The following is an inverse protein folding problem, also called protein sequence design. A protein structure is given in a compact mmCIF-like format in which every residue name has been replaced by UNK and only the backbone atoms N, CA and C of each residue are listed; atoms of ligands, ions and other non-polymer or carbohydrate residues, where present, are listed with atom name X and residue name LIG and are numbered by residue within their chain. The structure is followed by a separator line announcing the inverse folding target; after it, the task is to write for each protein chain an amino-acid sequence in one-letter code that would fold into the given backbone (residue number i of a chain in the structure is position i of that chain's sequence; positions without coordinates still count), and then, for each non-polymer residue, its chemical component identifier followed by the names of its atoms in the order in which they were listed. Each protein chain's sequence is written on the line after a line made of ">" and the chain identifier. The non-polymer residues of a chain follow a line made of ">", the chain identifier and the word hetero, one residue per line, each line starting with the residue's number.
data_IF_432836959003
#
_entry.id   IF_432836959003
#
_cell.length_a   1.000
_cell.length_b   1.000
_cell.length_c   1.000
_cell.angle_alpha   90.00
_cell.angle_beta   90.00
_cell.angle_gamma   90.00
#
_symmetry.space_group_name_H-M   'P 1'
#
loop_
_entity.id
_entity.type
_entity.pdbx_description
1 polymer ?
#
# COMPACT_ATOMS: atom_id res chain seq x y z
N UNK A 1 9.89 -24.71 16.27
CA UNK A 1 8.91 -24.97 16.65
C UNK A 1 7.88 -23.85 17.85
N UNK A 2 7.36 -22.81 17.35
CA UNK A 2 6.64 -22.59 18.68
C UNK A 2 5.55 -23.10 19.46
N UNK A 3 5.61 -24.02 20.51
CA UNK A 3 4.30 -24.20 21.08
C UNK A 3 2.87 -24.46 20.49
N UNK A 4 2.41 -24.83 20.48
CA UNK A 4 0.70 -24.62 20.57
C UNK A 4 0.17 -23.70 21.30
N UNK A 5 -0.39 -22.51 21.12
CA UNK A 5 -0.12 -21.05 22.22
C UNK A 5 -1.71 -20.90 22.76
N UNK A 6 -2.76 -21.60 22.00
CA UNK A 6 -4.10 -21.71 22.37
C UNK A 6 -5.10 -22.94 22.40
N UNK A 7 -5.39 -23.06 24.34
CA UNK A 7 -5.95 -23.67 24.60
C UNK A 7 -7.45 -23.06 24.90
N UNK A 8 -7.36 -21.34 25.29
CA UNK A 8 -8.55 -20.72 25.56
C UNK A 8 -9.02 -19.29 24.93
N UNK A 9 -9.86 -18.91 25.13
CA UNK A 9 -10.62 -17.96 24.36
C UNK A 9 -9.72 -16.69 24.87
N UNK A 10 -9.25 -15.70 24.08
CA UNK A 10 -8.50 -14.64 24.07
C UNK A 10 -8.84 -13.20 23.56
N UNK A 11 -8.91 -12.31 24.46
CA UNK A 11 -9.68 -10.98 24.15
C UNK A 11 -8.65 -10.19 23.79
N UNK A 12 -8.60 -9.75 22.60
CA UNK A 12 -7.83 -8.33 22.15
C UNK A 12 -8.65 -7.32 22.38
N UNK A 13 -7.72 -6.32 23.43
CA UNK A 13 -8.25 -5.02 23.36
C UNK A 13 -7.13 -3.99 22.55
N UNK A 14 -7.92 -3.74 21.28
CA UNK A 14 -6.91 -2.86 20.46
C UNK A 14 -6.26 -1.47 20.83
N UNK A 15 -7.46 -0.96 21.33
CA UNK A 15 -6.80 0.56 22.15
C UNK A 15 -5.67 0.01 23.79
N UNK A 16 -5.67 -1.17 23.94
CA UNK A 16 -4.75 -1.35 25.01
C UNK A 16 -3.55 -2.12 24.62
N UNK A 17 -3.58 -2.21 23.27
CA UNK A 17 -2.31 -3.11 23.06
C UNK A 17 -0.90 -3.58 23.42
N UNK A 18 -0.43 -2.60 23.41
CA UNK A 18 0.65 -2.33 23.65
C UNK A 18 1.29 -2.35 25.26
N UNK A 19 0.27 -1.94 26.28
CA UNK A 19 -0.18 -2.11 27.21
C UNK A 19 -0.17 -3.74 27.15
N UNK A 20 -1.29 -4.32 27.26
CA UNK A 20 -1.48 -5.60 27.51
C UNK A 20 -0.46 -6.66 27.01
N UNK A 21 0.22 -6.45 26.11
CA UNK A 21 1.46 -7.25 24.98
C UNK A 21 2.67 -7.01 26.26
N UNK A 22 2.71 -6.04 26.99
CA UNK A 22 3.60 -5.84 28.14
C UNK A 22 3.27 -6.47 29.44
N UNK A 23 2.24 -6.61 29.38
CA UNK A 23 1.77 -7.30 31.07
C UNK A 23 1.60 -8.99 30.48
N UNK A 24 1.35 -9.22 29.12
CA UNK A 24 1.76 -10.88 28.58
C UNK A 24 2.51 -11.57 28.99
N UNK A 25 3.03 -12.81 28.96
CA UNK A 25 3.87 -13.86 28.91
C UNK A 25 4.52 -13.62 26.95
N UNK A 26 3.93 -13.22 26.39
CA UNK A 26 4.56 -12.95 24.92
C UNK A 26 5.14 -12.40 25.14
N UNK A 27 5.77 -11.04 25.53
CA UNK A 27 6.93 -10.25 25.36
C UNK A 27 8.09 -10.70 26.82
N UNK A 28 8.17 -11.93 27.75
CA UNK A 28 8.66 -12.79 28.01
C UNK A 28 9.57 -13.81 26.77
N UNK A 29 8.62 -14.52 26.29
CA UNK A 29 9.35 -15.30 25.20
C UNK A 29 9.74 -14.59 23.88
N UNK A 30 9.19 -13.53 23.05
CA UNK A 30 9.44 -12.71 22.14
C UNK A 30 11.39 -11.78 22.67
N UNK A 31 11.04 -11.99 23.78
CA UNK A 31 12.43 -10.95 24.39
C UNK A 31 12.25 -9.29 24.16
N UNK A 32 11.36 -8.59 23.53
CA UNK A 32 11.08 -7.23 23.49
C UNK A 32 10.45 -6.81 23.90
N UNK A 33 10.04 -5.47 24.72
CA UNK A 33 8.77 -4.42 24.87
C UNK A 33 8.44 -3.44 23.55
N UNK A 34 7.13 -3.31 23.75
CA UNK A 34 7.13 -2.90 22.79
C UNK A 34 6.12 -1.24 23.68
N UNK A 35 6.09 -0.09 23.24
CA UNK A 35 5.31 1.02 23.53
C UNK A 35 3.90 1.05 24.44
N UNK A 36 4.23 1.47 25.45
CA UNK A 36 2.32 0.91 26.26
C UNK A 36 1.44 1.70 25.70
N UNK A 37 1.78 3.12 25.24
CA UNK A 37 1.04 3.54 24.25
C UNK A 37 0.24 3.10 22.71
N UNK A 38 1.10 1.90 22.39
CA UNK A 38 0.63 1.32 21.22
C UNK A 38 -0.31 0.72 20.90
N UNK A 39 -1.41 1.45 20.60
CA UNK A 39 -2.90 0.89 20.21
C UNK A 39 -2.55 0.66 18.36
N UNK A 40 -3.59 -0.25 18.23
CA UNK A 40 -4.88 -0.52 17.04
C UNK A 40 -5.72 0.69 16.59
N UNK A 41 -5.93 1.75 16.62
CA UNK A 41 -6.98 2.46 16.25
C UNK A 41 -7.56 2.23 14.19
N UNK A 42 -7.30 1.20 13.92
CA UNK A 42 -7.69 1.27 13.10
C UNK A 42 -8.88 1.09 12.41
N UNK A 43 -9.91 0.77 13.43
CA UNK A 43 -11.04 0.68 13.66
C UNK A 43 -11.93 1.86 14.17
N UNK A 44 -11.52 2.06 14.83
CA UNK A 44 -12.27 3.79 16.05
C UNK A 44 -11.88 4.57 15.27
N UNK A 45 -12.61 5.05 13.78
CA UNK A 45 -12.41 5.95 13.11
C UNK A 45 -12.41 7.45 13.92
N UNK A 46 -13.46 7.02 14.89
CA UNK A 46 -13.80 8.48 15.78
C UNK A 46 -13.00 9.40 15.59
N UNK A 47 -11.42 9.50 16.06
CA UNK A 47 -10.43 10.13 16.08
C UNK A 47 -9.30 10.00 15.39
N UNK A 48 -9.39 9.59 14.30
CA UNK A 48 -8.89 9.79 12.81
C UNK A 48 -9.31 11.26 12.83
N UNK A 49 -8.53 12.40 12.84
CA UNK A 49 -8.59 13.45 12.62
C UNK A 49 -8.09 13.97 11.04
N UNK A 50 -9.13 13.26 10.15
CA UNK A 50 -8.85 13.53 9.00
C UNK A 50 -8.95 14.87 8.08
N UNK A 51 -8.81 15.85 9.33
CA UNK A 51 -8.73 17.48 8.57
C UNK A 51 -7.60 17.78 8.11
N UNK A 52 -6.33 17.36 8.47
CA UNK A 52 -5.17 18.19 7.88
C UNK A 52 -5.02 16.46 6.76
N UNK A 53 -5.40 15.99 6.29
CA UNK A 53 -5.60 15.41 5.15
C UNK A 53 -6.61 16.32 4.04
N UNK A 54 -7.70 16.49 4.50
CA UNK A 54 -8.73 17.70 3.93
C UNK A 54 -8.44 18.83 3.68
N UNK A 55 -7.61 19.50 4.51
CA UNK A 55 -6.61 21.01 4.65
C UNK A 55 -5.64 20.75 3.35
N UNK A 56 -4.94 19.76 3.53
CA UNK A 56 -4.03 19.11 2.01
C UNK A 56 -4.77 19.42 0.79
N UNK A 57 -5.67 18.37 0.77
CA UNK A 57 -6.77 18.29 -0.84
C UNK A 57 -7.26 19.60 -1.06
N UNK A 58 -8.05 20.21 0.24
CA UNK A 58 -8.55 21.55 -0.39
C UNK A 58 -7.79 22.26 -1.10
N UNK A 59 -6.49 22.51 -0.27
CA UNK A 59 -5.29 23.30 -0.74
C UNK A 59 -4.85 23.17 -2.28
N UNK A 60 -4.92 22.06 -2.24
CA UNK A 60 -4.07 21.18 -3.52
C UNK A 60 -5.36 21.27 -4.92
N UNK A 61 -6.45 21.43 -4.39
CA UNK A 61 -7.60 21.56 -5.52
C UNK A 61 -8.07 22.58 -6.96
N UNK A 62 -7.37 23.41 -6.50
CA UNK A 62 -7.25 24.28 -7.69
C UNK A 62 -5.91 24.62 -8.38
N UNK A 63 -5.15 23.53 -7.95
CA UNK A 63 -3.91 23.85 -8.66
C UNK A 63 -4.06 22.10 -9.70
N UNK A 64 -4.87 21.01 -8.87
CA UNK A 64 -5.52 19.78 -9.42
C UNK A 64 -6.28 20.15 -10.57
N UNK A 65 -7.10 20.80 -9.92
CA UNK A 65 -8.46 21.31 -11.51
C UNK A 65 -7.34 22.40 -12.62
N UNK A 66 -6.11 22.87 -12.19
CA UNK A 66 -5.60 23.56 -13.70
C UNK A 66 -4.97 22.93 -14.14
N UNK A 67 -3.99 21.54 -13.36
CA UNK A 67 -3.93 20.55 -14.22
C UNK A 67 -4.93 19.78 -14.97
N UNK A 68 -5.98 19.38 -14.49
CA UNK A 68 -6.73 18.83 -15.57
C UNK A 68 -7.20 19.22 -16.59
N UNK A 69 -7.53 20.66 -16.11
CA UNK A 69 -7.58 21.32 -17.72
C UNK A 69 -6.33 21.43 -18.99
N UNK A 70 -5.24 20.88 -18.86
CA UNK A 70 -4.16 20.58 -19.73
C UNK A 70 -4.31 19.15 -19.98
N UNK A 71 -4.73 18.52 -19.61
CA UNK A 71 -5.29 16.80 -19.72
C UNK A 71 -5.68 16.84 -21.58
N UNK A 72 -4.64 16.46 -21.62
CA UNK A 72 -5.37 16.05 -23.45
C UNK A 72 -5.72 14.43 -23.56
N UNK A 73 -7.03 14.19 -23.91
CA UNK A 73 -7.11 12.96 -23.89
C UNK A 73 -7.98 12.32 -25.38
N UNK A 74 -7.46 11.60 -25.91
CA UNK A 74 -7.48 10.83 -27.48
C UNK A 74 -7.95 9.54 -27.23
N UNK A 75 -8.79 9.68 -27.77
CA UNK A 75 -9.49 7.84 -28.21
C UNK A 75 -8.34 6.95 -29.45
N UNK A 76 -8.07 5.96 -28.55
CA UNK A 76 -6.98 5.09 -29.49
C UNK A 76 -7.77 4.75 -30.48
N UNK A 77 -7.05 4.65 -31.82
CA UNK A 77 -7.56 4.12 -32.83
C UNK A 77 -8.33 3.00 -33.40
N UNK A 78 -7.48 1.69 -32.25
CA UNK A 78 -8.22 0.32 -32.80
C UNK A 78 -8.67 -0.38 -31.15
N UNK A 79 -9.31 -0.94 -31.36
CA UNK A 79 -9.72 -1.66 -30.28
C UNK A 79 -8.32 -2.98 -30.07
N UNK A 80 -7.87 -2.90 -28.93
CA UNK A 80 -7.46 -3.89 -28.88
C UNK A 80 -7.54 -5.36 -27.74
N UNK A 81 -7.19 -6.43 -28.42
CA UNK A 81 -7.39 -7.64 -27.32
C UNK A 81 -6.61 -7.59 -26.08
N UNK A 82 -6.90 -7.44 -24.87
CA UNK A 82 -6.34 -7.52 -23.19
C UNK A 82 -6.59 -9.27 -23.00
N UNK A 83 -5.00 -9.59 -22.70
CA UNK A 83 -5.67 -10.98 -21.70
C UNK A 83 -4.74 -10.63 -20.33
N UNK A 84 -5.52 -10.73 -19.13
CA UNK A 84 -5.35 -10.95 -18.08
C UNK A 84 -5.27 -12.25 -18.06
N UNK A 85 -4.86 -12.61 -16.76
CA UNK A 85 -4.52 -14.04 -15.86
C UNK A 85 -5.82 -15.14 -16.34
N UNK A 86 -6.69 -14.66 -16.19
CA UNK A 86 -8.18 -15.53 -16.09
C UNK A 86 -8.98 -15.34 -17.74
N UNK A 87 -9.06 -14.17 -17.95
CA UNK A 87 -9.90 -13.88 -19.17
C UNK A 87 -8.82 -13.09 -20.32
N UNK A 88 -9.74 -13.05 -21.98
CA UNK A 88 -9.03 -12.36 -22.92
C UNK A 88 -10.60 -11.34 -23.35
N UNK A 89 -10.52 -10.28 -23.31
CA UNK A 89 -11.41 -8.97 -23.53
C UNK A 89 -10.99 -7.98 -24.61
N UNK A 90 -11.98 -7.89 -25.13
CA UNK A 90 -11.58 -6.60 -26.39
C UNK A 90 -12.05 -5.49 -25.72
N UNK A 91 -11.01 -4.54 -25.60
CA UNK A 91 -11.02 -3.25 -25.10
C UNK A 91 -10.94 -1.84 -25.61
N UNK A 92 -11.45 -0.69 -25.23
CA UNK A 92 -11.12 0.17 -26.06
C UNK A 92 -10.52 0.89 -25.20
N UNK A 93 -9.16 1.87 -26.21
CA UNK A 93 -8.29 2.47 -25.84
C UNK A 93 -8.25 3.94 -25.72
N UNK A 94 -8.06 4.77 -24.70
CA UNK A 94 -8.00 6.31 -24.55
C UNK A 94 -6.40 6.48 -24.15
N UNK A 95 -5.82 7.37 -25.08
CA UNK A 95 -4.65 7.60 -24.57
C UNK A 95 -4.45 9.55 -24.03
N UNK A 96 -4.04 9.17 -22.71
CA UNK A 96 -4.16 10.69 -22.04
C UNK A 96 -2.73 11.53 -21.93
N UNK A 97 -2.57 11.93 -22.08
CA UNK A 97 -1.44 13.05 -22.25
C UNK A 97 -1.37 13.88 -21.29
N UNK A 98 -0.10 14.45 -20.42
CA UNK A 98 -0.04 15.41 -19.58
C UNK A 98 1.05 16.21 -19.45
N UNK A 99 0.83 17.29 -20.30
CA UNK A 99 2.18 18.19 -20.37
C UNK A 99 3.38 18.49 -19.28
N UNK A 100 4.38 18.00 -19.69
CA UNK A 100 5.64 18.09 -18.72
C UNK A 100 5.53 19.34 -17.67
N UNK A 101 5.34 20.58 -18.65
CA UNK A 101 5.08 21.51 -17.28
C UNK A 101 4.63 22.20 -16.77
N UNK A 102 3.01 21.56 -16.96
CA UNK A 102 2.17 21.96 -16.12
C UNK A 102 2.33 20.86 -15.44
N UNK A 103 2.25 19.01 -15.36
CA UNK A 103 2.77 18.52 -14.37
C UNK A 103 3.94 18.94 -13.39
N UNK A 104 4.93 19.69 -13.79
CA UNK A 104 6.22 20.36 -13.53
C UNK A 104 5.48 21.30 -11.74
N UNK A 105 5.04 22.61 -12.37
CA UNK A 105 4.10 23.42 -11.90
C UNK A 105 3.16 22.67 -10.94
N UNK A 106 2.34 21.72 -10.94
CA UNK A 106 1.84 20.81 -9.94
C UNK A 106 2.63 20.23 -8.77
N UNK A 107 3.46 19.26 -9.18
CA UNK A 107 4.87 19.01 -8.17
C UNK A 107 5.25 19.97 -7.49
N UNK A 108 5.39 21.33 -8.04
CA UNK A 108 6.21 22.38 -7.17
C UNK A 108 4.93 22.59 -6.10
N UNK A 109 3.77 23.00 -6.38
CA UNK A 109 3.05 23.25 -5.23
C UNK A 109 2.50 22.41 -4.69
N UNK A 110 2.15 21.15 -5.01
CA UNK A 110 2.58 19.86 -3.81
C UNK A 110 3.42 19.88 -3.04
N UNK A 111 4.93 19.76 -3.56
CA UNK A 111 5.81 19.88 -2.79
C UNK A 111 5.82 21.12 -1.46
N UNK A 112 5.13 22.46 -1.98
CA UNK A 112 5.14 24.13 -1.03
C UNK A 112 4.46 23.27 -0.25
N UNK A 113 2.88 23.06 -0.51
CA UNK A 113 1.91 22.80 0.46
C UNK A 113 1.54 21.72 0.97
N UNK A 114 2.33 20.33 0.71
CA UNK A 114 2.95 19.57 1.54
C UNK A 114 3.74 19.91 2.59
N UNK A 115 4.90 20.14 2.57
CA UNK A 115 5.57 20.38 3.43
C UNK A 115 5.27 21.62 4.50
N UNK A 116 4.19 22.56 4.20
CA UNK A 116 3.64 23.31 4.40
C UNK A 116 2.65 22.77 5.68
N UNK A 117 1.77 21.30 5.00
CA UNK A 117 0.93 21.02 5.89
C UNK A 117 0.58 20.40 6.96
N UNK A 118 0.08 20.87 8.17
CA UNK A 118 -0.42 20.39 9.52
C UNK A 118 -0.17 19.31 9.74
N UNK A 119 -0.58 18.16 8.51
CA UNK A 119 -0.13 17.17 8.67
C UNK A 119 1.03 16.69 8.69
N UNK A 120 2.40 17.15 7.86
CA UNK A 120 3.50 17.03 7.53
C UNK A 120 4.28 17.24 8.71
N UNK A 121 3.73 18.26 9.35
CA UNK A 121 4.98 19.25 10.30
C UNK A 121 4.04 18.24 11.99
N UNK A 122 2.89 18.02 11.67
CA UNK A 122 2.79 17.37 13.14
C UNK A 122 3.58 15.64 13.17
N UNK A 123 3.70 15.38 12.02
CA UNK A 123 4.23 14.06 11.42
C UNK A 123 5.81 14.41 11.74
N UNK A 124 6.09 15.30 11.59
CA UNK A 124 7.91 15.65 12.11
C UNK A 124 7.88 15.62 13.18
N UNK A 125 7.07 16.17 13.73
CA UNK A 125 7.26 16.75 15.58
C UNK A 125 6.95 15.38 15.99
N UNK A 126 6.17 14.14 15.83
CA UNK A 126 5.90 13.00 16.32
C UNK A 126 7.13 12.47 16.09
N UNK A 127 7.56 12.20 14.85
CA UNK A 127 8.91 11.37 14.93
C UNK A 127 10.42 11.59 15.49
N UNK A 128 10.67 13.30 15.81
CA UNK A 128 11.19 13.63 16.52
C UNK A 128 11.06 13.45 17.93
N UNK A 129 10.09 13.47 18.70
CA UNK A 129 9.65 12.79 19.75
C UNK A 129 9.72 11.44 20.21
N UNK A 130 9.76 10.76 19.03
CA UNK A 130 10.07 9.18 18.93
C UNK A 130 11.53 8.92 19.11
N UNK A 131 11.92 9.89 18.89
CA UNK A 131 13.07 9.44 17.93
C UNK A 131 14.21 9.20 19.61
N UNK A 132 14.97 7.80 19.51
CA UNK A 132 15.72 7.65 20.85
C UNK A 132 16.72 8.72 20.10
N UNK A 133 17.12 9.73 19.71
CA UNK A 133 18.24 10.30 19.25
C UNK A 133 18.67 11.34 20.20
N UNK A 134 18.42 11.32 21.28
CA UNK A 134 18.61 12.62 22.64
C UNK A 134 19.94 13.14 22.78
N UNK A 135 20.41 13.29 21.65
CA UNK A 135 22.14 13.91 21.57
C UNK A 135 21.69 14.91 20.57
N UNK A 136 20.69 14.61 19.61
CA UNK A 136 20.93 15.60 18.42
C UNK A 136 19.92 16.70 18.85
N UNK A 137 20.07 18.23 18.76
CA UNK A 137 19.27 19.32 18.70
C UNK A 137 17.85 19.00 18.14
N UNK A 138 16.71 19.15 18.37
CA UNK A 138 15.57 19.36 17.25
C UNK A 138 15.28 19.98 16.09
N UNK A 139 15.99 21.07 16.13
CA UNK A 139 16.17 21.59 15.03
C UNK A 139 16.94 21.13 13.82
N UNK A 140 18.18 20.58 14.25
CA UNK A 140 19.37 19.69 13.57
C UNK A 140 18.49 18.62 13.07
N UNK A 141 17.65 17.43 13.78
CA UNK A 141 16.98 16.46 12.99
C UNK A 141 15.80 17.20 12.26
N UNK A 142 15.04 18.07 12.17
CA UNK A 142 14.27 18.81 11.87
C UNK A 142 14.73 19.10 10.20
N UNK A 143 15.92 20.08 9.88
CA UNK A 143 16.77 20.18 8.82
C UNK A 143 16.99 18.98 8.23
N UNK A 144 17.41 18.21 8.54
CA UNK A 144 17.42 16.69 8.17
C UNK A 144 16.79 15.89 7.30
N UNK A 145 15.81 15.87 8.03
CA UNK A 145 14.59 15.19 7.57
C UNK A 145 13.62 16.10 6.62
N UNK A 146 13.62 17.66 6.88
CA UNK A 146 13.01 18.57 5.62
C UNK A 146 14.02 18.40 4.17
N UNK A 147 15.34 18.26 4.08
CA UNK A 147 16.42 18.49 3.43
C UNK A 147 16.16 16.75 2.55
N UNK A 148 15.94 15.78 3.42
CA UNK A 148 15.51 14.47 2.43
C UNK A 148 14.04 14.80 2.17
N UNK A 149 13.54 14.95 2.92
CA UNK A 149 11.88 15.19 2.27
C UNK A 149 11.74 15.70 0.72
N UNK A 150 12.82 17.05 0.86
CA UNK A 150 12.93 17.84 -0.43
C UNK A 150 13.92 17.22 -1.53
N UNK A 151 14.27 16.74 -1.47
CA UNK A 151 15.15 15.69 -2.62
C UNK A 151 14.31 14.96 -2.94
N UNK A 152 13.34 13.94 -2.16
CA UNK A 152 12.35 13.09 -2.79
C UNK A 152 11.14 13.63 -3.54
N UNK A 153 10.57 14.48 -3.16
CA UNK A 153 9.67 15.53 -3.70
C UNK A 153 10.18 16.34 -5.04
N UNK A 154 11.09 16.88 -4.96
CA UNK A 154 12.02 17.38 -6.24
C UNK A 154 12.36 16.57 -7.44
N UNK A 155 11.14 16.01 -7.85
CA UNK A 155 10.73 15.29 -9.40
C UNK A 155 10.33 16.28 -10.00
N UNK A 156 11.21 16.16 -11.29
CA UNK A 156 10.85 17.21 -12.41
C UNK A 156 10.72 16.07 -13.85
N UNK A 157 9.35 16.43 -14.27
CA UNK A 157 8.98 15.57 -15.74
C UNK A 157 10.00 15.93 -16.54
N UNK A 158 10.84 15.51 -17.64
CA UNK A 158 11.20 15.56 -18.75
C UNK A 158 10.21 15.66 -19.69
N UNK A 159 9.76 14.49 -20.38
CA UNK A 159 8.97 14.68 -20.95
C UNK A 159 7.31 14.51 -20.81
N UNK A 160 6.59 14.70 -21.50
CA UNK A 160 5.02 14.93 -21.38
C UNK A 160 4.75 13.21 -20.93
N UNK A 161 4.06 13.22 -19.74
CA UNK A 161 3.47 11.93 -19.31
C UNK A 161 2.27 10.96 -20.29
N UNK A 162 2.54 10.22 -20.75
CA UNK A 162 1.10 9.73 -21.30
C UNK A 162 1.43 8.60 -20.65
N UNK A 163 -0.46 8.51 -20.71
CA UNK A 163 -0.90 7.28 -20.05
C UNK A 163 -1.52 6.66 -21.43
N UNK A 164 -1.56 5.20 -21.25
CA UNK A 164 -2.81 4.67 -22.13
C UNK A 164 -3.36 3.31 -21.29
N UNK A 165 -4.66 3.84 -21.67
CA UNK A 165 -6.01 3.53 -20.58
C UNK A 165 -7.30 2.67 -21.47
N UNK A 166 -7.25 1.42 -21.20
CA UNK A 166 -8.00 0.66 -21.52
C UNK A 166 -9.17 0.10 -20.85
N UNK A 167 -10.33 0.03 -21.57
CA UNK A 167 -11.62 -0.33 -20.81
C UNK A 167 -12.28 -1.30 -21.88
N UNK A 168 -12.95 -2.04 -20.83
CA UNK A 168 -13.84 -3.26 -21.36
C UNK A 168 -15.24 -2.35 -21.98
N UNK A 169 -16.39 -3.52 -22.58
CA UNK A 169 -17.65 -3.39 -23.05
C UNK A 169 -18.78 -2.67 -21.77
N UNK A 170 -18.44 -2.16 -21.12
CA UNK A 170 -19.18 -2.31 -19.94
C UNK A 170 -18.59 -0.67 -19.26
N UNK A 171 -17.34 -0.15 -19.71
CA UNK A 171 -16.65 0.90 -19.40
C UNK A 171 -15.42 0.99 -18.07
N UNK A 172 -15.29 -0.38 -17.66
CA UNK A 172 -14.40 -0.58 -16.69
C UNK A 172 -12.92 -0.23 -16.85
N UNK A 173 -12.46 -0.43 -16.37
CA UNK A 173 -10.78 0.10 -16.43
C UNK A 173 -9.96 -1.48 -16.53
N UNK A 174 -9.88 -1.97 -17.59
CA UNK A 174 -8.97 -3.03 -17.57
C UNK A 174 -7.04 -3.34 -17.39
N UNK A 175 -6.99 -2.05 -18.04
CA UNK A 175 -5.51 -1.88 -18.11
C UNK A 175 -5.21 -0.25 -17.96
N UNK A 176 -4.01 -0.04 -16.84
CA UNK A 176 -3.47 1.01 -17.61
C UNK A 176 -2.12 0.98 -17.88
N UNK A 177 -1.15 1.93 -18.16
CA UNK A 177 0.26 1.62 -18.97
C UNK A 177 0.92 3.19 -19.42
N UNK A 178 2.01 3.39 -18.44
CA UNK A 178 2.74 4.20 -19.48
C UNK A 178 3.47 3.73 -21.03
N UNK A 179 2.95 4.17 -22.07
CA UNK A 179 3.89 3.37 -23.43
C UNK A 179 4.88 3.70 -23.30
N UNK A 180 5.48 4.78 -22.66
CA UNK A 180 7.19 5.09 -22.32
C UNK A 180 7.50 5.50 -21.33
N UNK A 181 8.80 5.54 -20.49
CA UNK A 181 8.99 5.79 -19.52
C UNK A 181 8.81 7.14 -19.20
N UNK A 182 8.63 7.44 -17.71
CA UNK A 182 8.48 8.82 -17.25
C UNK A 182 10.00 9.37 -17.07
N UNK A 183 10.29 10.13 -18.10
CA UNK A 183 11.86 10.66 -17.61
C UNK A 183 11.74 11.78 -16.67
N UNK A 184 12.54 11.45 -15.80
CA UNK A 184 12.54 12.94 -14.29
C UNK A 184 14.20 13.14 -13.97
N UNK A 185 14.24 14.27 -14.18
CA UNK A 185 15.04 15.41 -13.70
C UNK A 185 15.41 15.57 -12.43
N UNK A 186 16.87 16.01 -11.76
CA UNK A 186 17.02 16.25 -10.46
C UNK A 186 16.87 15.34 -9.14
N UNK A 187 17.05 14.51 -9.81
CA UNK A 187 15.63 13.24 -9.16
C UNK A 187 16.76 12.00 -8.54
N UNK A 188 16.87 11.30 -7.42
CA UNK A 188 17.46 10.01 -7.24
C UNK A 188 16.57 9.07 -8.22
N UNK A 189 15.31 9.73 -8.68
CA UNK A 189 14.63 8.69 -9.62
C UNK A 189 14.88 9.41 -11.46
N UNK A 190 15.23 8.30 -12.28
CA UNK A 190 16.22 8.76 -13.34
C UNK A 190 14.59 8.37 -14.44
N UNK A 191 13.99 7.61 -14.18
CA UNK A 191 13.06 7.08 -14.68
C UNK A 191 11.54 5.95 -13.73
N UNK A 192 10.37 6.60 -14.61
CA UNK A 192 9.49 5.47 -13.96
C UNK A 192 8.50 4.86 -14.97
N UNK A 193 8.34 3.88 -14.86
CA UNK A 193 7.32 3.08 -15.91
C UNK A 193 6.07 2.34 -14.70
N UNK A 194 5.48 2.21 -15.49
CA UNK A 194 3.79 1.91 -14.59
C UNK A 194 2.99 0.43 -15.55
N UNK A 195 2.51 -0.34 -14.98
CA UNK A 195 1.35 -1.31 -15.68
C UNK A 195 0.38 -1.27 -14.95
N UNK A 196 -0.84 -1.36 -15.12
CA UNK A 196 -1.34 -2.35 -14.07
C UNK A 196 -2.65 -2.92 -14.89
N UNK A 197 -2.97 -3.92 -15.36
CA UNK A 197 -3.76 -4.91 -15.22
C UNK A 197 -5.19 -5.77 -14.35
N UNK A 198 -6.71 -5.28 -14.88
CA UNK A 198 -7.40 -5.29 -13.60
C UNK A 198 -8.23 -5.88 -13.98
N UNK A 199 -8.73 -7.66 -13.38
CA UNK A 199 -10.10 -7.86 -13.58
C UNK A 199 -11.08 -7.83 -13.05
N UNK A 200 -12.30 -8.40 -12.97
CA UNK A 200 -13.28 -8.75 -12.01
C UNK A 200 -14.88 -8.66 -12.83
N UNK A 201 -15.71 -8.38 -11.73
CA UNK A 201 -17.03 -8.56 -11.82
C UNK A 201 -17.18 -6.72 -11.65
N UNK A 202 -18.80 -6.74 -11.34
CA UNK A 202 -19.56 -5.43 -11.09
C UNK A 202 -19.85 -5.25 -9.64
N UNK A 203 -19.16 -6.17 -8.68
CA UNK A 203 -18.47 -6.24 -7.52
C UNK A 203 -17.51 -5.94 -6.69
N UNK A 204 -16.43 -6.42 -7.54
CA UNK A 204 -15.09 -7.07 -7.09
C UNK A 204 -13.73 -6.46 -8.33
N UNK A 205 -13.25 -6.60 -7.62
CA UNK A 205 -12.01 -6.79 -8.61
C UNK A 205 -10.99 -7.74 -8.29
N UNK A 206 -11.38 -8.73 -9.11
CA UNK A 206 -10.70 -9.98 -8.51
C UNK A 206 -9.50 -10.11 -9.15
N UNK A 207 -8.76 -9.72 -9.76
CA UNK A 207 -7.23 -9.57 -10.40
C UNK A 207 -6.86 -8.26 -10.62
N UNK A 208 -5.78 -8.26 -9.84
CA UNK A 208 -4.92 -7.26 -10.38
C UNK A 208 -3.49 -7.42 -10.15
N UNK A 209 -2.95 -7.03 -11.46
CA UNK A 209 -1.59 -7.47 -11.91
C UNK A 209 -0.90 -6.12 -12.14
N UNK A 210 -0.07 -5.50 -10.95
CA UNK A 210 0.31 -4.24 -11.89
C UNK A 210 1.58 -3.82 -10.95
N UNK A 211 2.95 -3.38 -11.40
CA UNK A 211 3.54 -3.09 -11.25
C UNK A 211 4.52 -1.51 -11.72
N UNK A 212 5.08 -1.75 -10.59
CA UNK A 212 5.91 0.43 -11.00
C UNK A 212 7.88 -0.38 -11.01
N UNK A 213 8.40 0.08 -11.81
CA UNK A 213 9.82 0.03 -12.16
C UNK A 213 10.34 1.89 -11.99
N UNK A 214 10.93 1.56 -11.58
CA UNK A 214 11.93 2.71 -11.31
C UNK A 214 13.50 2.77 -11.56
N UNK A 215 13.80 3.94 -12.23
CA UNK A 215 15.54 3.67 -12.47
C UNK A 215 15.94 4.92 -11.91
N UNK A 216 16.82 4.07 -10.87
CA UNK A 216 17.15 4.77 -9.74
C UNK A 216 18.85 5.72 -9.91
N UNK A 217 19.49 6.33 -9.57
CA UNK A 217 21.11 6.61 -9.44
C UNK A 217 21.88 5.47 -9.21
N UNK A 218 20.89 4.71 -8.47
CA UNK A 218 21.75 3.44 -8.42
C UNK A 218 21.36 2.21 -9.08
N UNK A 219 20.59 2.34 -9.97
CA UNK A 219 20.05 1.12 -10.25
C UNK A 219 18.33 0.85 -10.59
N UNK A 220 18.27 -0.31 -11.15
CA UNK A 220 16.58 -0.48 -11.50
C UNK A 220 16.08 -1.35 -9.87
N UNK A 221 15.14 -0.71 -9.69
CA UNK A 221 13.52 -1.61 -8.79
C UNK A 221 13.00 -1.20 -9.53
N UNK A 222 11.69 -2.69 -8.69
CA UNK A 222 10.75 -2.86 -9.57
C UNK A 222 10.05 -3.45 -8.41
N UNK A 223 8.61 -2.65 -8.38
CA UNK A 223 8.01 -3.21 -7.32
C UNK A 223 6.39 -3.60 -7.96
N UNK A 224 5.58 -4.42 -7.54
CA UNK A 224 4.76 -5.50 -7.86
C UNK A 224 3.56 -6.02 -7.05
N UNK A 225 2.84 -5.78 -7.54
CA UNK A 225 1.35 -6.12 -6.80
C UNK A 225 0.69 -7.21 -7.67
N UNK A 226 0.56 -8.43 -7.14
CA UNK A 226 -0.50 -9.20 -7.87
C UNK A 226 -1.05 -9.96 -7.17
N UNK A 227 -2.64 -9.93 -7.19
CA UNK A 227 -3.58 -10.53 -6.59
C UNK A 227 -4.38 -11.28 -7.29
N UNK A 228 -5.19 -12.59 -7.04
CA UNK A 228 -5.77 -13.38 -7.84
C UNK A 228 -7.06 -13.77 -6.26
N UNK A 229 -8.22 -13.22 -6.90
CA UNK A 229 -9.47 -13.44 -5.77
C UNK A 229 -11.10 -13.83 -6.75
N UNK A 230 -11.51 -14.91 -5.53
CA UNK A 230 -13.31 -15.38 -6.16
C UNK A 230 -13.74 -15.69 -5.34
N UNK A 231 -15.03 -15.31 -5.70
CA UNK A 231 -16.35 -15.37 -4.49
C UNK A 231 -17.07 -16.36 -5.46
N UNK A 232 -17.70 -17.22 -4.49
CA UNK A 232 -18.74 -18.67 -4.89
C UNK A 232 -19.86 -18.12 -3.91
N UNK A 233 -20.87 -19.19 -4.03
CA UNK A 233 -21.74 -18.69 -3.06
C UNK A 233 -21.31 -19.39 -1.89
N UNK A 234 -20.33 -19.97 -1.46
CA UNK A 234 -20.15 -20.92 -0.36
C UNK A 234 -18.73 -20.15 0.31
N UNK A 235 -18.26 -19.40 -0.87
CA UNK A 235 -16.55 -19.28 -0.33
C UNK A 235 -15.97 -18.18 -1.35
N UNK A 236 -14.68 -17.54 -0.53
CA UNK A 236 -14.45 -16.00 -1.06
C UNK A 236 -12.66 -16.79 -0.51
N UNK A 237 -11.77 -16.84 -1.73
CA UNK A 237 -10.22 -17.07 -2.22
C UNK A 237 -9.55 -15.65 -2.25
N UNK A 238 -8.42 -15.82 -1.67
CA UNK A 238 -7.75 -14.61 -2.03
C UNK A 238 -6.25 -14.99 -2.10
N UNK A 239 -5.75 -14.76 -3.26
CA UNK A 239 -3.75 -15.15 -2.63
C UNK A 239 -3.11 -13.34 -3.52
N UNK A 240 -2.71 -13.14 -2.36
CA UNK A 240 -1.92 -11.49 -2.90
C UNK A 240 -0.33 -11.75 -2.05
N UNK A 241 0.43 -11.10 -3.79
CA UNK A 241 1.59 -11.00 -3.44
C UNK A 241 2.49 -9.83 -3.74
N UNK A 242 3.28 -9.34 -3.06
CA UNK A 242 4.03 -7.90 -2.96
C UNK A 242 5.41 -8.54 -3.01
N UNK A 243 6.04 -7.67 -4.72
CA UNK A 243 7.07 -8.31 -4.39
C UNK A 243 8.26 -6.68 -4.33
N UNK A 244 9.03 -6.71 -4.36
CA UNK A 244 10.51 -6.05 -4.52
C UNK A 244 11.25 -6.38 -5.19
N UNK A 245 11.82 -5.97 -5.92
CA UNK A 245 13.48 -6.35 -6.58
C UNK A 245 14.24 -4.99 -6.32
N UNK A 246 14.79 -5.21 -6.05
CA UNK A 246 16.48 -4.25 -5.43
C UNK A 246 16.87 -4.09 -6.84
N UNK A 247 18.18 -3.18 -6.90
CA UNK A 247 18.89 -2.82 -7.95
C UNK A 247 19.74 -3.65 -8.64
N UNK A 248 20.20 -4.82 -7.65
CA UNK A 248 21.03 -5.48 -7.92
C UNK A 248 20.44 -6.95 -8.65
N UNK A 249 18.82 -6.47 -9.35
CA UNK A 249 17.83 -7.78 -9.50
C UNK A 249 17.42 -8.63 -8.19
N UNK A 250 18.05 -8.75 -7.17
CA UNK A 250 17.86 -9.48 -6.11
C UNK A 250 16.19 -9.22 -5.28
N UNK A 251 15.44 -10.36 -5.38
CA UNK A 251 14.39 -9.92 -4.83
C UNK A 251 14.92 -9.16 -2.89
N UNK A 252 14.37 -8.00 -2.66
CA UNK A 252 14.85 -7.57 -1.51
C UNK A 252 13.43 -7.87 -0.48
N UNK A 253 12.45 -8.12 -0.91
CA UNK A 253 11.18 -8.04 0.00
C UNK A 253 10.02 -8.70 -0.20
N UNK A 254 9.41 -10.13 -0.43
CA UNK A 254 8.61 -10.69 -0.98
C UNK A 254 7.57 -11.00 0.13
N UNK A 255 6.18 -10.24 -0.12
CA UNK A 255 5.30 -10.58 1.11
C UNK A 255 3.72 -11.44 0.14
N UNK A 256 3.30 -12.69 0.80
CA UNK A 256 2.68 -13.20 0.62
C UNK A 256 0.98 -13.39 1.70
N UNK A 257 0.21 -13.13 0.74
CA UNK A 257 -0.72 -12.85 1.73
C UNK A 257 -2.65 -14.28 0.97
N UNK A 258 -2.35 -15.38 1.83
CA UNK A 258 -3.33 -16.12 1.18
C UNK A 258 -4.58 -16.19 2.38
N UNK A 259 -5.76 -16.05 1.51
CA UNK A 259 -6.72 -16.17 2.39
C UNK A 259 -8.01 -17.01 1.96
N UNK A 260 -8.96 -17.83 2.74
CA UNK A 260 -9.62 -18.58 2.56
C UNK A 260 -11.19 -18.25 3.25
N UNK A 261 -12.21 -17.94 3.02
CA UNK A 261 -13.53 -17.52 4.35
C UNK A 261 -14.77 -18.46 3.40
N UNK A 262 -15.28 -19.09 4.36
CA UNK A 262 -16.25 -19.84 4.38
C UNK A 262 -17.76 -18.90 4.54
N UNK A 263 -18.50 -18.58 3.58
CA UNK A 263 -19.18 -17.57 3.53
C UNK A 263 -20.36 -17.86 4.68
N UNK A 264 -21.02 -18.91 4.61
CA UNK A 264 -22.23 -19.66 5.52
C UNK A 264 -21.84 -19.96 6.70
N UNK A 265 -20.59 -20.38 7.39
CA UNK A 265 -20.15 -20.07 8.88
C UNK A 265 -19.28 -19.19 9.15
N UNK A 266 -18.94 -18.13 8.31
CA UNK A 266 -17.68 -17.34 8.77
C UNK A 266 -16.21 -17.81 9.45
N UNK A 267 -16.09 -19.04 8.72
CA UNK A 267 -14.69 -19.30 9.14
C UNK A 267 -13.63 -19.09 8.12
N UNK A 268 -12.67 -18.63 8.54
CA UNK A 268 -11.42 -18.68 7.62
C UNK A 268 -10.05 -19.39 8.20
N UNK A 269 -9.54 -19.41 7.06
CA UNK A 269 -8.01 -19.82 6.82
C UNK A 269 -6.74 -19.04 6.36
N UNK A 270 -5.98 -18.01 7.06
CA UNK A 270 -5.56 -17.01 6.74
C UNK A 270 -3.72 -17.31 6.76
N UNK A 271 -3.30 -16.63 5.70
CA UNK A 271 -1.78 -16.92 5.78
C UNK A 271 -1.15 -16.00 5.06
N UNK A 272 0.45 -15.50 6.43
CA UNK A 272 0.64 -14.11 5.30
C UNK A 272 2.40 -14.72 5.64
N UNK A 273 3.09 -14.87 4.80
CA UNK A 273 4.55 -14.99 4.51
C UNK A 273 5.31 -13.99 4.22
N UNK A 274 6.42 -13.10 4.75
CA UNK A 274 7.31 -12.32 4.64
C UNK A 274 8.58 -13.20 4.60
N UNK A 275 8.76 -12.48 3.44
CA UNK A 275 10.64 -13.21 3.34
C UNK A 275 11.79 -12.17 3.10
N UNK A 276 12.41 -11.83 3.28
CA UNK A 276 13.44 -10.60 3.06
C UNK A 276 14.93 -11.16 3.47
N UNK A 277 15.35 -10.98 2.71
CA UNK A 277 17.07 -12.02 2.46
C UNK A 277 17.14 -12.81 2.79
N UNK A 278 17.76 -13.54 4.15
CA UNK A 278 17.60 -14.66 4.02
C UNK A 278 16.66 -14.76 5.21
N UNK A 279 15.91 -14.20 5.66
CA UNK A 279 14.91 -14.10 6.78
C UNK A 279 13.55 -14.51 6.14
N UNK A 280 13.33 -15.11 6.80
CA UNK A 280 11.40 -15.81 6.46
C UNK A 280 10.60 -16.11 7.60
N UNK A 281 9.70 -14.87 7.70
CA UNK A 281 8.41 -15.08 8.51
C UNK A 281 7.29 -16.27 8.22
N UNK A 282 6.47 -16.35 8.78
CA UNK A 282 5.20 -17.42 8.37
C UNK A 282 4.02 -17.31 9.24
N UNK A 283 3.25 -16.06 9.46
CA UNK A 283 2.25 -16.10 10.42
C UNK A 283 0.73 -17.16 9.36
N UNK A 284 0.41 -18.04 10.72
CA UNK A 284 -0.93 -18.73 9.85
C UNK A 284 -2.24 -18.45 11.52
N UNK A 285 -3.18 -18.71 10.48
CA UNK A 285 -4.64 -18.43 11.53
C UNK A 285 -5.59 -18.91 10.94
N UNK A 286 -6.56 -19.97 11.63
CA UNK A 286 -7.81 -20.31 11.26
C UNK A 286 -8.50 -20.40 12.69
N UNK A 287 -10.13 -19.99 12.13
CA UNK A 287 -11.14 -20.32 13.66
C UNK A 287 -11.98 -19.48 12.46
N UNK A 288 -13.55 -18.80 13.22
CA UNK A 288 -14.10 -18.56 12.96
C UNK A 288 -14.73 -16.95 13.53
N UNK A 289 -15.49 -16.34 13.05
CA UNK A 289 -16.13 -15.00 13.46
C UNK A 289 -17.59 -15.60 13.60
N UNK A 290 -18.04 -14.96 15.20
CA UNK A 290 -19.20 -15.16 16.16
C UNK A 290 -20.51 -14.45 16.60
N UNK A 291 -21.34 -14.11 16.87
CA UNK A 291 -21.85 -13.20 17.38
C UNK A 291 -21.20 -11.27 17.01
N UNK A 292 -21.87 -11.69 15.52
CA UNK A 292 -21.46 -10.19 14.68
C UNK A 292 -22.56 -9.13 15.47
N UNK A 293 -22.14 -8.36 15.76
CA UNK A 293 -23.56 -7.08 16.13
C UNK A 293 -22.61 -5.91 14.93
N UNK A 294 -23.39 -5.39 13.85
CA UNK A 294 -22.87 -4.47 13.04
C UNK A 294 -22.41 -3.96 13.46
N UNK A 295 -21.05 -2.78 13.05
CA UNK A 295 -20.66 -1.66 13.12
C UNK A 295 -20.30 -1.35 14.89
N UNK A 296 -20.56 -2.60 16.03
CA UNK A 296 -20.56 -2.88 17.05
C UNK A 296 -19.58 -3.57 17.42
N UNK A 297 -19.41 -4.87 17.31
CA UNK A 297 -18.86 -6.22 17.61
C UNK A 297 -18.83 -7.75 17.71
N UNK A 298 -17.77 -8.27 17.51
CA UNK A 298 -17.75 -9.94 16.89
C UNK A 298 -16.70 -10.45 17.75
N UNK A 299 -17.24 -11.65 17.88
CA UNK A 299 -16.12 -12.94 18.76
C UNK A 299 -15.24 -13.22 17.51
N UNK A 300 -13.96 -13.16 18.01
CA UNK A 300 -12.55 -14.25 17.05
C UNK A 300 -12.83 -15.27 17.93
N UNK A 301 -13.10 -16.81 17.57
CA UNK A 301 -12.71 -17.90 17.88
C UNK A 301 -11.39 -18.16 17.00
N UNK A 302 -10.30 -18.38 17.12
CA UNK A 302 -8.86 -19.01 16.72
C UNK A 302 -9.33 -20.54 17.31
N UNK A 303 -8.98 -21.28 16.34
CA UNK A 303 -8.90 -23.00 16.68
C UNK A 303 -7.19 -23.05 16.34
N UNK A 304 -6.73 -22.44 15.45
CA UNK A 304 -4.98 -22.13 15.50
C UNK A 304 -4.56 -21.16 14.99
N UNK A 305 -3.35 -20.43 15.91
CA UNK A 305 -2.35 -19.73 15.26
C UNK A 305 -0.95 -19.88 15.47
N UNK A 306 0.14 -19.72 14.40
CA UNK A 306 1.62 -20.16 14.66
C UNK A 306 2.15 -19.03 14.19
N UNK A 307 2.92 -18.69 14.35
CA UNK A 307 4.34 -18.04 13.76
C UNK A 307 6.13 -19.04 13.84
N UNK A 308 6.18 -19.10 12.49
CA UNK A 308 7.22 -19.74 12.28
C UNK A 308 8.20 -18.95 11.44
N UNK A 309 9.45 -19.04 11.87
CA UNK A 309 10.68 -17.97 12.16
C UNK A 309 11.83 -19.03 11.33
N UNK A 310 11.97 -19.21 10.15
CA UNK A 310 13.31 -19.25 9.56
C UNK A 310 14.63 -18.47 9.31
N UNK A 311 15.87 -18.85 9.57
CA UNK A 311 16.86 -18.53 9.19
C UNK A 311 17.67 -19.10 8.13
N UNK A 312 18.19 -19.26 6.93
CA UNK A 312 18.56 -19.70 6.05
C UNK A 312 20.03 -19.76 6.24
#
# INVERSE_FOLDING_TARGET
>A
SVPKLLNDTYRLQLDTLGADYNASAWKDQLGFKVDSDVSIDFFTREDADYTDMEELMDALSEDAQTLKDTIVVQKASDKTSIKTSNKSMQCSGVNITIPKDAMNVFLNSFQEKFMASSMYQQGITKLIEQSSIAYLLEDDIRELVDGQVEDVLDIRCMNDISLNLYMDSKGRIVRIMTPQAIECKDSQIKSMELSADLAGTDRTLDVIEAACKLNTVNGTETYSISRDASVTDEEYKEDLTLDVVGTDNMTALTMRYKNTWKLDTLAFDGRIELESGDEKYKLSADGSYKDIVEGQSYTLDLDTASLEVDDK
#
